data_IF_137286656847
#
_entry.id   IF_137286656847
#
_cell.length_a   1.000
_cell.length_b   1.000
_cell.length_c   1.000
_cell.angle_alpha   90.00
_cell.angle_beta   90.00
_cell.angle_gamma   90.00
#
_symmetry.space_group_name_H-M   'P 1'
#
loop_
_entity.id
_entity.type
_entity.pdbx_description
1 polymer ?
#
# COMPACT_ATOMS: atom_id res chain seq x y z
N UNK A 1 4.82 2.79 20.33
CA UNK A 1 6.22 3.90 20.39
C UNK A 1 4.95 4.76 20.82
N UNK A 2 5.57 5.36 22.56
CA UNK A 2 4.51 6.27 22.94
C UNK A 2 5.28 7.50 22.88
N UNK A 3 4.64 8.57 23.33
CA UNK A 3 5.29 10.25 23.47
C UNK A 3 5.49 10.39 24.48
N UNK A 4 6.03 11.33 25.31
CA UNK A 4 6.26 12.20 26.32
C UNK A 4 4.43 11.72 27.37
N UNK A 5 3.62 12.45 26.60
CA UNK A 5 2.15 12.27 27.10
C UNK A 5 1.46 11.15 27.21
N UNK A 6 2.19 9.88 26.85
CA UNK A 6 1.31 8.37 26.80
C UNK A 6 0.69 8.64 25.54
N UNK A 7 0.71 9.30 24.58
CA UNK A 7 -0.01 9.22 22.85
C UNK A 7 0.94 8.47 22.11
N UNK A 8 -0.04 7.40 21.87
CA UNK A 8 0.26 6.51 20.67
C UNK A 8 1.08 7.20 19.19
N UNK A 9 2.01 7.51 19.37
CA UNK A 9 3.27 7.83 18.35
C UNK A 9 3.02 7.17 16.77
N UNK A 10 3.38 5.59 17.08
CA UNK A 10 2.85 4.70 16.19
C UNK A 10 3.02 3.46 16.28
N UNK A 11 2.75 2.68 15.38
CA UNK A 11 2.75 1.05 15.33
C UNK A 11 3.69 0.74 14.04
N UNK A 12 4.64 -0.98 14.66
CA UNK A 12 5.71 -1.42 13.75
C UNK A 12 4.76 -2.42 13.51
N UNK A 13 4.52 -2.80 12.11
CA UNK A 13 3.55 -4.08 12.10
C UNK A 13 4.61 -4.76 11.31
N UNK A 14 4.48 -6.37 12.02
CA UNK A 14 5.13 -7.46 11.20
C UNK A 14 4.27 -8.42 10.58
N UNK A 15 3.12 -8.09 10.30
CA UNK A 15 1.95 -8.88 9.05
C UNK A 15 2.63 -8.69 7.99
N UNK A 16 2.73 -10.05 7.00
CA UNK A 16 2.89 -10.18 6.36
C UNK A 16 1.85 -10.05 5.14
N UNK A 17 0.66 -10.59 5.46
CA UNK A 17 -0.70 -11.11 4.77
C UNK A 17 -1.49 -11.04 5.53
N UNK A 18 -2.91 -12.00 4.99
CA UNK A 18 -3.86 -12.11 5.67
C UNK A 18 -3.51 -13.31 5.65
N UNK A 19 -4.08 -14.25 6.92
CA UNK A 19 -4.07 -16.15 7.07
C UNK A 19 -5.30 -16.72 6.40
N UNK A 20 -6.26 -15.65 5.71
CA UNK A 20 -7.31 -16.43 5.47
C UNK A 20 -7.27 -17.12 4.07
N UNK A 21 -7.94 -18.20 3.93
CA UNK A 21 -7.98 -18.25 1.88
C UNK A 21 -8.28 -17.00 1.85
N UNK A 22 -8.46 -17.41 0.18
CA UNK A 22 -8.68 -16.25 -0.82
C UNK A 22 -10.33 -16.43 -0.93
N UNK A 23 -10.80 -17.98 -0.91
CA UNK A 23 -12.38 -18.10 -0.44
C UNK A 23 -12.79 -17.04 0.04
N UNK A 24 -12.41 -17.37 1.68
CA UNK A 24 -13.08 -16.46 2.64
C UNK A 24 -13.14 -14.74 2.46
N UNK A 25 -12.12 -14.48 2.44
CA UNK A 25 -12.11 -12.95 1.57
C UNK A 25 -12.61 -12.96 0.58
N UNK A 26 -12.88 -13.06 -0.21
CA UNK A 26 -13.88 -13.50 -1.65
C UNK A 26 -15.33 -13.34 -0.86
N UNK A 27 -15.67 -13.88 -0.39
CA UNK A 27 -17.00 -13.90 0.56
C UNK A 27 -17.00 -12.50 1.01
N UNK A 28 -16.45 -12.75 1.99
CA UNK A 28 -16.31 -11.49 2.91
C UNK A 28 -16.82 -9.80 2.57
N UNK A 29 -15.65 -9.58 1.16
CA UNK A 29 -15.91 -8.77 0.75
C UNK A 29 -17.05 -8.66 -0.42
N UNK A 30 -17.58 -9.79 -0.70
CA UNK A 30 -18.91 -9.69 -1.87
C UNK A 30 -20.10 -9.37 -0.41
N UNK A 31 -20.10 -9.70 0.71
CA UNK A 31 -20.78 -10.19 2.10
C UNK A 31 -21.21 -8.32 2.37
N UNK A 32 -19.55 -8.05 2.37
CA UNK A 32 -19.85 -6.03 2.97
C UNK A 32 -20.63 -5.41 1.90
N UNK A 33 -20.02 -5.89 0.75
CA UNK A 33 -20.73 -4.72 -1.01
C UNK A 33 -21.78 -4.64 -0.71
N UNK A 34 -22.34 -6.34 -0.07
CA UNK A 34 -23.98 -6.37 -0.02
C UNK A 34 -24.81 -5.53 0.89
N UNK A 35 -23.87 -5.42 2.25
CA UNK A 35 -24.68 -5.00 3.65
C UNK A 35 -24.54 -3.41 3.48
N UNK A 36 -23.46 -3.39 2.63
CA UNK A 36 -23.67 -1.86 2.37
C UNK A 36 -23.07 -1.61 0.77
N UNK A 37 -23.59 -1.49 0.53
CA UNK A 37 -23.98 -0.95 -1.24
C UNK A 37 -23.65 0.44 -1.30
N UNK A 38 -24.33 1.35 -0.81
CA UNK A 38 -23.39 2.54 -0.74
C UNK A 38 -22.09 3.15 -0.47
N UNK A 39 -21.27 2.32 0.05
CA UNK A 39 -20.37 2.54 0.46
C UNK A 39 -18.80 1.88 -0.59
N UNK A 40 -17.88 2.73 -1.25
CA UNK A 40 -16.89 2.18 -1.96
C UNK A 40 -16.00 0.88 -1.37
N UNK A 41 -16.15 -0.30 -1.68
CA UNK A 41 -14.72 -1.08 -1.44
C UNK A 41 -14.12 -1.28 -2.36
N UNK A 42 -13.11 -1.32 -2.26
CA UNK A 42 -11.21 -1.16 -2.65
C UNK A 42 -10.89 -2.37 -1.85
N UNK A 43 -10.46 -3.03 -2.85
CA UNK A 43 -9.74 -4.86 -2.39
C UNK A 43 -7.89 -4.37 -3.02
N UNK A 44 -7.53 -4.30 -1.79
CA UNK A 44 -6.17 -4.18 -1.68
C UNK A 44 -5.31 -5.71 -2.40
N UNK A 45 -4.88 -5.76 -3.44
CA UNK A 45 -3.97 -6.96 -3.89
C UNK A 45 -2.40 -6.54 -3.56
N UNK A 46 -2.33 -8.20 -3.66
CA UNK A 46 -0.39 -8.53 -3.84
C UNK A 46 -0.12 -10.13 -4.48
N UNK A 47 -0.02 -9.95 -5.37
CA UNK A 47 0.42 -11.32 -5.65
C UNK A 47 1.71 -11.25 -6.73
N UNK A 48 2.75 -12.30 -6.88
CA UNK A 48 3.78 -12.09 -7.66
C UNK A 48 3.73 -11.76 -8.84
N UNK A 49 5.16 -10.91 -9.05
CA UNK A 49 4.66 -10.30 -10.29
C UNK A 49 4.90 -10.95 -11.63
N UNK A 50 3.86 -11.41 -11.71
CA UNK A 50 3.78 -12.93 -13.12
C UNK A 50 2.20 -12.49 -13.33
N UNK A 51 1.89 -13.07 -15.06
CA UNK A 51 0.98 -12.39 -15.76
C UNK A 51 -0.29 -12.68 -15.37
N UNK A 52 0.18 -14.21 -15.31
CA UNK A 52 -0.94 -15.42 -14.99
C UNK A 52 -1.74 -15.36 -13.48
N UNK A 53 -0.48 -14.57 -12.63
CA UNK A 53 -1.40 -14.80 -11.26
C UNK A 53 -2.40 -13.31 -11.21
N UNK A 54 -2.27 -12.31 -12.09
CA UNK A 54 -2.92 -11.71 -11.78
C UNK A 54 -4.15 -11.62 -12.41
N UNK A 55 -3.97 -12.21 -14.01
CA UNK A 55 -4.89 -13.20 -14.60
C UNK A 55 -6.36 -14.01 -14.09
N UNK A 56 -5.16 -14.52 -13.26
CA UNK A 56 -6.44 -15.65 -12.18
C UNK A 56 -7.42 -14.58 -11.16
N UNK A 57 -6.87 -14.01 -10.46
CA UNK A 57 -7.43 -13.17 -9.28
C UNK A 57 -7.98 -12.57 -9.58
N UNK A 58 -7.90 -11.63 -10.64
CA UNK A 58 -8.74 -10.00 -11.25
C UNK A 58 -9.88 -10.69 -11.52
N UNK A 59 -10.66 -11.67 -12.26
CA UNK A 59 -11.93 -11.95 -12.63
C UNK A 59 -12.55 -11.96 -11.06
N UNK A 60 -12.09 -13.19 -10.19
CA UNK A 60 -12.78 -13.19 -9.03
C UNK A 60 -12.85 -11.75 -8.02
N UNK A 61 -12.08 -11.23 -8.15
CA UNK A 61 -12.63 -9.96 -7.54
C UNK A 61 -13.40 -9.25 -8.25
N UNK A 62 -13.44 -8.83 -8.85
CA UNK A 62 -14.67 -8.37 -9.96
C UNK A 62 -15.78 -9.12 -9.86
N UNK A 63 -15.46 -10.38 -9.81
CA UNK A 63 -17.32 -10.97 -9.12
C UNK A 63 -17.73 -10.80 -7.93
N UNK A 64 -17.17 -10.29 -7.11
CA UNK A 64 -16.73 -9.45 -5.61
C UNK A 64 -18.16 -8.52 -5.52
N UNK A 65 -18.55 -7.56 -6.56
CA UNK A 65 -19.01 -6.84 -6.87
C UNK A 65 -18.33 -5.53 -6.10
N UNK A 66 -16.97 -5.63 -5.82
CA UNK A 66 -16.34 -4.66 -5.46
C UNK A 66 -16.27 -3.21 -6.31
N UNK A 67 -15.54 -1.86 -5.75
CA UNK A 67 -16.04 -1.11 -6.62
C UNK A 67 -14.63 -0.23 -7.46
N UNK A 68 -13.50 -1.06 -7.12
CA UNK A 68 -12.09 -1.31 -7.38
C UNK A 68 -11.14 -1.81 -6.86
N UNK A 69 -9.77 -1.68 -7.54
CA UNK A 69 -8.65 -2.53 -6.69
C UNK A 69 -6.96 -1.68 -5.89
N UNK A 70 -6.38 -2.10 -5.14
CA UNK A 70 -5.81 -0.45 -5.18
C UNK A 70 -4.60 -2.21 -5.04
N UNK A 71 -3.48 -1.58 -5.99
CA UNK A 71 -2.38 -2.43 -6.46
C UNK A 71 -1.29 -2.60 -4.84
N UNK A 72 -0.97 -3.65 -4.15
CA UNK A 72 0.24 -2.91 -2.87
C UNK A 72 1.14 -3.17 -3.44
N UNK A 73 1.99 -2.23 -4.06
CA UNK A 73 3.43 -2.09 -4.54
C UNK A 73 4.44 -1.53 -3.39
N UNK A 74 3.53 -1.84 -2.02
CA UNK A 74 4.56 -0.85 -1.14
C UNK A 74 4.95 -1.67 0.11
N UNK A 75 4.26 -2.81 0.70
CA UNK A 75 4.60 -3.98 1.53
C UNK A 75 5.83 -4.23 1.64
N UNK A 76 6.58 -3.64 2.95
CA UNK A 76 8.41 -4.31 2.75
C UNK A 76 8.67 -5.05 3.72
N UNK A 77 8.07 -6.34 4.30
CA UNK A 77 8.57 -7.50 4.75
C UNK A 77 8.36 -8.45 3.80
N UNK A 78 9.28 -9.43 4.22
CA UNK A 78 9.11 -10.85 3.44
C UNK A 78 8.45 -11.46 2.05
N UNK A 79 7.63 -10.54 1.93
CA UNK A 79 6.99 -10.33 -0.08
C UNK A 79 8.05 -10.06 -0.89
N UNK A 80 8.84 -9.12 -0.43
CA UNK A 80 9.83 -8.57 -1.37
C UNK A 80 10.62 -9.80 -1.84
N UNK A 81 11.19 -10.56 -1.33
CA UNK A 81 11.76 -11.37 -1.56
C UNK A 81 11.21 -12.66 -2.58
N UNK A 82 10.01 -12.28 -2.62
CA UNK A 82 8.92 -13.07 -3.96
C UNK A 82 8.64 -12.98 -4.63
N UNK A 83 9.56 -11.12 -5.24
CA UNK A 83 9.00 -10.90 -6.20
C UNK A 83 7.54 -10.01 -6.07
N UNK A 84 7.37 -9.36 -5.03
CA UNK A 84 5.96 -8.64 -4.34
C UNK A 84 5.83 -7.26 -4.19
N UNK A 85 5.07 -7.01 -3.52
CA UNK A 85 5.24 -5.92 -2.47
C UNK A 85 6.14 -4.58 -2.79
N UNK A 86 7.38 -4.13 -2.18
CA UNK A 86 8.00 -3.73 -2.46
C UNK A 86 9.28 -3.52 -3.31
N UNK A 87 9.72 -4.92 -4.01
CA UNK A 87 10.06 -5.49 -4.90
C UNK A 87 9.69 -4.84 -5.91
N UNK A 88 8.68 -4.74 -6.46
CA UNK A 88 7.89 -4.25 -7.64
C UNK A 88 7.81 -2.87 -7.18
N UNK A 89 7.38 -2.49 -6.75
CA UNK A 89 7.02 -0.61 -5.93
C UNK A 89 8.32 -0.12 -5.83
N UNK A 90 9.85 -0.57 -6.22
CA UNK A 90 10.92 0.25 -6.41
C UNK A 90 11.42 -0.04 -7.89
N UNK A 91 10.74 -0.20 -8.55
CA UNK A 91 11.46 -0.71 -10.13
C UNK A 91 10.29 -0.11 -11.12
N UNK A 92 10.47 1.13 -12.17
CA UNK A 92 9.25 2.06 -12.38
C UNK A 92 9.07 0.89 -13.32
N UNK A 93 9.55 0.34 -14.13
CA UNK A 93 9.18 -0.61 -15.16
C UNK A 93 8.25 -1.66 -14.74
N UNK A 94 8.40 -2.74 -13.90
CA UNK A 94 7.67 -3.35 -12.98
C UNK A 94 5.97 -2.85 -12.75
N UNK A 95 6.26 -1.60 -12.06
CA UNK A 95 5.13 -0.84 -11.80
C UNK A 95 4.12 -0.96 -13.01
N UNK A 96 4.89 -0.28 -13.75
CA UNK A 96 3.77 -0.09 -15.50
C UNK A 96 3.43 -1.21 -16.19
N UNK A 97 4.32 -2.35 -15.92
CA UNK A 97 3.66 -3.70 -16.90
C UNK A 97 2.77 -4.29 -15.83
N UNK A 98 2.65 -4.59 -14.30
CA UNK A 98 2.12 -4.66 -13.48
C UNK A 98 0.47 -3.69 -13.41
N UNK A 99 0.59 -2.67 -13.67
CA UNK A 99 0.06 -1.60 -13.83
C UNK A 99 -1.02 -2.35 -15.27
N UNK A 100 -0.61 -2.19 -16.19
CA UNK A 100 -0.87 -3.00 -17.91
C UNK A 100 -2.01 -3.65 -17.64
N UNK A 101 -1.35 -4.94 -17.39
CA UNK A 101 -1.97 -5.94 -16.77
C UNK A 101 -3.01 -6.64 -16.37
N UNK A 102 -2.95 -5.48 -14.92
CA UNK A 102 -4.55 -4.99 -14.24
C UNK A 102 -5.32 -4.27 -15.65
N UNK A 103 -4.86 -3.50 -15.91
CA UNK A 103 -5.84 -2.41 -16.66
C UNK A 103 -6.93 -3.23 -17.83
N UNK A 104 -5.47 -4.25 -18.35
CA UNK A 104 -6.15 -5.40 -19.23
C UNK A 104 -7.32 -6.44 -18.75
N UNK A 105 -7.28 -6.94 -17.68
CA UNK A 105 -7.98 -7.78 -17.17
C UNK A 105 -9.01 -7.45 -15.82
N UNK A 106 -9.16 -6.21 -15.57
CA UNK A 106 -10.00 -5.23 -14.54
C UNK A 106 -10.82 -4.12 -15.40
N UNK A 107 -12.21 -3.94 -15.09
CA UNK A 107 -12.84 -3.37 -16.05
C UNK A 107 -13.35 -2.22 -15.21
N UNK A 108 -12.80 -2.05 -13.33
CA UNK A 108 -13.07 -1.43 -12.94
C UNK A 108 -11.60 -0.42 -12.38
N UNK A 109 -12.33 0.71 -11.36
CA UNK A 109 -10.66 1.63 -11.28
C UNK A 109 -9.70 0.65 -10.45
N UNK A 110 -8.34 1.27 -11.09
CA UNK A 110 -7.15 0.62 -10.63
C UNK A 110 -6.21 1.30 -10.00
N UNK A 111 -6.50 1.46 -8.60
CA UNK A 111 -5.47 2.59 -7.50
C UNK A 111 -4.02 1.82 -7.36
N UNK A 112 -2.82 2.48 -7.65
CA UNK A 112 -1.21 2.25 -7.86
C UNK A 112 -1.28 2.67 -6.01
N UNK A 113 -0.52 1.79 -5.05
CA UNK A 113 -0.61 1.86 -4.02
C UNK A 113 1.46 1.90 -3.79
N UNK A 114 1.80 2.95 -3.79
CA UNK A 114 3.53 3.11 -3.70
C UNK A 114 4.07 3.38 -2.48
N UNK A 115 5.07 2.40 -2.62
CA UNK A 115 6.36 2.40 -1.40
C UNK A 115 6.77 3.98 -0.94
N UNK A 116 6.71 4.60 0.39
CA UNK A 116 7.53 5.17 0.52
C UNK A 116 9.40 5.42 0.89
N UNK A 117 9.49 4.16 0.52
CA UNK A 117 11.24 3.44 1.06
C UNK A 117 11.75 3.60 -0.42
N UNK A 118 11.52 5.18 -0.86
CA UNK A 118 12.35 4.91 -2.27
C UNK A 118 12.56 6.73 -2.32
N UNK A 119 13.70 7.40 -2.77
CA UNK A 119 14.50 8.66 -2.99
C UNK A 119 13.27 9.52 -3.56
N UNK A 120 12.43 8.71 -4.35
CA UNK A 120 11.72 10.02 -5.38
C UNK A 120 10.51 9.44 -5.95
N UNK A 121 9.39 9.32 -5.11
CA UNK A 121 8.42 8.86 -5.68
C UNK A 121 7.26 9.14 -6.97
N UNK A 122 8.03 10.19 -7.44
CA UNK A 122 7.21 10.60 -8.83
C UNK A 122 7.36 9.81 -10.00
N UNK A 123 9.11 9.19 -9.90
CA UNK A 123 9.07 7.96 -10.99
C UNK A 123 8.42 6.64 -10.67
N UNK A 124 8.43 6.19 -9.75
CA UNK A 124 6.90 5.01 -9.38
C UNK A 124 5.71 5.71 -9.67
N UNK A 125 5.45 6.89 -9.89
CA UNK A 125 4.19 7.55 -9.84
C UNK A 125 3.72 7.57 -11.61
N UNK A 126 4.94 8.11 -12.07
CA UNK A 126 4.72 8.12 -13.29
C UNK A 126 4.36 6.97 -14.09
N UNK A 127 5.40 6.31 -13.18
CA UNK A 127 5.40 4.80 -14.43
C UNK A 127 3.82 4.37 -14.13
N UNK A 128 3.30 4.12 -13.15
CA UNK A 128 1.99 3.56 -12.46
C UNK A 128 0.94 4.74 -13.62
N UNK A 129 0.67 5.90 -13.91
CA UNK A 129 0.37 6.49 -15.18
C UNK A 129 0.16 6.09 -15.88
N UNK A 130 1.29 5.62 -16.91
CA UNK A 130 1.69 4.82 -17.88
C UNK A 130 1.17 3.81 -18.52
N UNK A 131 1.10 2.99 -17.52
CA UNK A 131 0.72 1.65 -17.41
C UNK A 131 -0.99 1.43 -17.78
N UNK A 132 -1.66 3.00 -17.25
CA UNK A 132 -3.15 3.24 -17.20
C UNK A 132 -3.18 3.66 -15.68
N UNK A 133 -2.76 3.15 -14.94
CA UNK A 133 -3.59 2.91 -13.28
C UNK A 133 -4.48 4.89 -13.31
N UNK A 134 -5.77 4.97 -12.66
CA UNK A 134 -6.58 5.35 -12.77
C UNK A 134 -6.43 6.12 -11.55
N UNK A 135 -4.99 6.04 -10.45
CA UNK A 135 -5.20 6.93 -9.13
C UNK A 135 -3.84 6.40 -8.75
N UNK A 136 -3.57 7.50 -7.92
CA UNK A 136 -2.04 6.68 -6.63
C UNK A 136 -2.29 6.68 -5.37
N UNK A 137 -2.09 5.90 -4.60
CA UNK A 137 -2.05 6.26 -2.99
C UNK A 137 -0.73 5.74 -2.47
N UNK A 138 -0.89 7.24 -1.65
CA UNK A 138 0.60 7.40 -0.78
C UNK A 138 0.37 7.82 0.97
N UNK A 139 1.00 6.80 1.56
CA UNK A 139 2.06 5.87 1.48
C UNK A 139 1.78 5.23 2.21
N UNK A 140 2.58 3.28 1.51
CA UNK A 140 2.67 2.39 2.45
C UNK A 140 3.52 2.94 3.62
N UNK A 141 3.43 1.86 4.54
CA UNK A 141 4.68 1.58 5.62
C UNK A 141 6.17 1.87 5.40
N UNK A 142 6.35 2.85 6.52
CA UNK A 142 8.26 2.61 6.71
C UNK A 142 9.13 1.55 6.89
N UNK A 143 10.20 1.14 6.19
CA UNK A 143 10.81 0.05 6.76
C UNK A 143 11.48 0.71 8.28
N UNK A 144 11.54 0.08 9.32
CA UNK A 144 12.03 0.52 10.26
C UNK A 144 12.20 -1.04 11.71
N UNK A 145 13.06 -0.55 12.60
CA UNK A 145 13.80 -1.47 13.69
C UNK A 145 12.83 -0.66 14.71
N UNK A 146 12.23 -1.11 15.68
CA UNK A 146 11.58 -0.36 16.92
C UNK A 146 12.27 -0.02 17.62
N UNK A 147 13.14 -1.21 18.16
CA UNK A 147 14.20 -1.23 19.38
C UNK A 147 15.66 -2.21 19.04
N UNK A 148 16.64 -2.46 19.85
CA UNK A 148 17.17 -3.33 19.49
C UNK A 148 17.82 -3.24 20.63
N UNK A 149 17.70 -5.05 21.49
CA UNK A 149 18.01 -5.90 22.82
C UNK A 149 19.10 -5.26 22.47
N UNK A 150 19.94 -4.98 23.69
CA UNK A 150 21.31 -4.81 24.00
C UNK A 150 21.90 -6.01 24.76
N UNK A 151 21.51 -6.51 25.24
CA UNK A 151 22.15 -8.07 25.98
C UNK A 151 22.09 -9.16 25.05
N UNK A 152 21.00 -9.40 23.34
CA UNK A 152 21.29 -10.55 22.90
C UNK A 152 21.66 -9.97 21.72
N UNK A 153 21.91 -8.40 21.41
CA UNK A 153 21.91 -7.39 20.03
C UNK A 153 21.04 -7.93 19.07
N UNK A 154 19.93 -8.18 19.15
CA UNK A 154 18.94 -8.63 18.48
C UNK A 154 18.24 -7.52 18.00
N UNK A 155 17.06 -7.16 17.03
CA UNK A 155 16.21 -6.51 16.94
C UNK A 155 15.19 -6.81 17.46
N UNK A 156 14.10 -5.84 17.96
CA UNK A 156 12.88 -5.70 18.05
C UNK A 156 11.55 -5.29 17.01
N UNK A 157 10.91 -6.16 16.64
CA UNK A 157 10.02 -7.36 17.19
C UNK A 157 10.69 -8.56 17.28
N UNK A 158 10.95 -9.28 18.03
CA UNK A 158 11.05 -10.82 17.29
C UNK A 158 10.17 -11.85 17.23
N UNK A 159 10.29 -12.63 16.01
CA UNK A 159 9.42 -13.93 15.60
C UNK A 159 10.26 -15.04 15.79
N UNK A 160 9.93 -16.07 16.99
CA UNK A 160 10.56 -17.60 17.02
C UNK A 160 11.94 -17.20 17.40
N UNK A 161 12.45 -16.45 18.14
CA UNK A 161 13.59 -15.87 18.51
C UNK A 161 14.44 -15.45 17.71
N UNK A 162 13.53 -14.79 16.16
CA UNK A 162 14.59 -13.96 15.61
C UNK A 162 14.12 -12.54 15.25
N UNK A 163 15.19 -11.52 15.33
CA UNK A 163 14.72 -10.55 14.69
C UNK A 163 14.20 -9.74 13.16
N UNK A 164 13.25 -9.33 13.41
CA UNK A 164 12.38 -8.71 11.88
C UNK A 164 12.70 -7.12 11.70
N UNK A 165 12.82 -6.75 10.57
CA UNK A 165 11.96 -5.48 10.49
C UNK A 165 10.96 -5.46 10.18
N UNK A 166 10.27 -4.51 10.94
CA UNK A 166 9.37 -3.90 10.80
C UNK A 166 8.20 -2.44 9.64
N UNK A 167 7.08 -2.51 9.90
CA UNK A 167 6.55 -1.31 8.97
C UNK A 167 5.77 -0.70 9.95
N UNK A 168 6.49 0.53 10.09
CA UNK A 168 6.47 1.96 10.62
C UNK A 168 4.73 2.66 10.32
N UNK A 169 3.85 2.69 11.10
CA UNK A 169 3.10 3.82 11.06
C UNK A 169 2.13 4.50 11.78
N UNK A 170 1.33 5.29 11.18
CA UNK A 170 1.38 6.12 12.65
C UNK A 170 0.88 7.17 13.06
N UNK A 171 1.16 8.43 13.49
CA UNK A 171 1.18 9.61 13.70
C UNK A 171 2.55 10.42 13.08
N UNK A 172 3.79 9.61 14.24
CA UNK A 172 4.76 10.07 13.47
C UNK A 172 5.20 10.20 12.14
N UNK A 173 4.86 9.03 11.32
CA UNK A 173 4.83 9.18 9.48
C UNK A 173 4.10 10.11 9.16
N UNK A 174 3.30 11.14 9.20
CA UNK A 174 2.53 12.15 8.93
C UNK A 174 3.02 12.91 7.86
N UNK A 175 4.14 13.82 8.75
CA UNK A 175 5.49 14.61 7.65
C UNK A 175 6.06 14.27 6.52
N UNK A 176 6.19 12.76 6.92
CA UNK A 176 6.85 12.38 5.47
C UNK A 176 5.41 12.07 4.35
N UNK A 177 4.49 11.73 4.93
CA UNK A 177 3.14 11.12 3.81
C UNK A 177 3.14 12.29 3.36
N UNK A 178 2.97 13.82 4.08
CA UNK A 178 2.67 14.87 3.54
C UNK A 178 3.45 15.33 2.41
N UNK A 179 5.17 15.17 2.99
CA UNK A 179 5.81 15.45 1.70
C UNK A 179 6.02 14.86 0.62
N UNK A 180 5.80 13.65 0.20
CA UNK A 180 5.36 12.88 -0.82
C UNK A 180 4.28 13.38 -1.51
N UNK A 181 3.03 13.56 -0.85
CA UNK A 181 2.07 13.85 -1.48
C UNK A 181 2.32 15.24 -2.08
N UNK A 182 3.05 16.26 -1.42
CA UNK A 182 3.61 17.75 -2.01
C UNK A 182 4.24 17.83 -2.86
N UNK A 183 5.39 16.82 -3.07
CA UNK A 183 6.28 16.67 -4.40
C UNK A 183 5.48 15.55 -5.70
N UNK A 184 4.34 15.06 -5.37
CA UNK A 184 3.70 14.51 -6.56
C UNK A 184 2.98 15.48 -6.58
N UNK A 185 1.92 16.38 -6.36
CA UNK A 185 1.00 17.41 -6.54
C UNK A 185 1.54 18.80 -7.29
N UNK A 186 2.99 18.59 -6.93
CA UNK A 186 4.21 19.90 -7.65
C UNK A 186 4.16 19.40 -8.64
N UNK A 187 4.19 18.32 -9.43
CA UNK A 187 4.15 17.97 -10.94
C UNK A 187 3.64 18.91 -11.82
N UNK A 188 4.40 19.20 -12.91
CA UNK A 188 3.63 20.23 -13.99
C UNK A 188 2.53 19.75 -14.82
N UNK A 189 2.60 18.32 -14.88
CA UNK A 189 1.26 17.55 -15.24
C UNK A 189 1.62 16.27 -14.44
N UNK A 190 0.48 16.53 -12.83
CA UNK A 190 0.66 14.86 -12.14
C UNK A 190 -0.14 13.75 -12.69
N UNK A 191 0.72 12.60 -12.97
CA UNK A 191 0.29 11.46 -13.29
C UNK A 191 -1.19 10.94 -13.44
N UNK A 192 -1.39 11.03 -12.22
CA UNK A 192 -2.76 10.65 -12.15
C UNK A 192 -3.64 11.13 -11.20
N UNK A 193 -4.87 11.57 -10.41
CA UNK A 193 -5.22 12.47 -9.50
C UNK A 193 -4.74 11.52 -8.07
N UNK A 194 -4.41 12.21 -6.98
CA UNK A 194 -3.62 11.91 -5.99
C UNK A 194 -4.63 11.05 -4.48
N UNK A 195 -4.81 10.13 -4.41
CA UNK A 195 -5.76 9.25 -3.44
C UNK A 195 -4.24 9.18 -2.54
N UNK A 196 -4.92 9.98 -1.21
CA UNK A 196 -3.84 10.59 -0.03
C UNK A 196 -4.65 9.44 1.13
N UNK A 197 -3.97 8.07 0.93
CA UNK A 197 -3.98 7.10 2.29
C UNK A 197 -3.16 7.71 3.44
N UNK A 198 -2.89 8.85 4.12
CA UNK A 198 -2.14 9.14 5.07
C UNK A 198 -2.44 7.91 6.19
N UNK A 199 -1.40 6.78 6.52
CA UNK A 199 -1.05 5.49 7.60
C UNK A 199 -1.37 7.13 8.50
N UNK A 200 -2.51 6.95 9.89
CA UNK A 200 -2.44 7.88 10.73
C UNK A 200 -2.73 9.48 11.07
N UNK A 201 -3.80 9.44 10.07
CA UNK A 201 -4.01 11.07 9.87
C UNK A 201 -5.15 10.61 10.69
N UNK A 202 -5.76 11.47 11.80
CA UNK A 202 -7.27 11.63 12.31
C UNK A 202 -7.97 12.69 10.90
N UNK A 203 -9.40 11.98 10.66
CA UNK A 203 -10.01 12.70 9.97
C UNK A 203 -10.62 13.80 10.32
N UNK A 204 -9.35 14.82 9.63
CA UNK A 204 -10.14 16.24 9.34
C UNK A 204 -9.95 16.68 8.46
N UNK A 205 -10.98 16.94 7.56
CA UNK A 205 -11.01 17.61 6.24
C UNK A 205 -9.38 18.08 5.47
N UNK A 206 -8.87 17.32 4.85
CA UNK A 206 -8.21 18.82 3.91
C UNK A 206 -8.51 19.99 3.72
N UNK A 207 -7.29 21.04 4.77
CA UNK A 207 -7.58 22.26 4.28
C UNK A 207 -7.61 22.45 2.65
N UNK A 208 -8.10 23.49 2.03
CA UNK A 208 -8.12 23.29 0.30
C UNK A 208 -7.23 24.26 0.61
N UNK A 209 -6.02 25.02 1.58
CA UNK A 209 -5.00 25.85 1.69
C UNK A 209 -3.81 25.36 1.65
N UNK A 210 -4.12 23.44 1.00
CA UNK A 210 -1.94 22.48 1.07
C UNK A 210 -2.06 22.02 -0.41
N UNK A 211 -2.61 22.96 -1.18
CA UNK A 211 -2.86 22.38 -2.96
C UNK A 211 -2.19 23.62 -3.26
#
# INVERSE_FOLDING_TARGET
MWGGDRRLLGLNNIELITARSLATNLEEITRVKKDYPDRAVIVSIMVPCEEEAWKAILPKVEATGADGIELNFGCPHGMAERGMGSAVGQVPEYIQMVTEWCKKYYSKPVIVKLTPNITDVRFPARAAKAGGGDAVSLINTINSIVSVDLDNMAPEPTIAGKGTPGAYSGPAVKPIAQYMVAQFAREPQPPCPPISAILGSTPRHPSPDLL
#
